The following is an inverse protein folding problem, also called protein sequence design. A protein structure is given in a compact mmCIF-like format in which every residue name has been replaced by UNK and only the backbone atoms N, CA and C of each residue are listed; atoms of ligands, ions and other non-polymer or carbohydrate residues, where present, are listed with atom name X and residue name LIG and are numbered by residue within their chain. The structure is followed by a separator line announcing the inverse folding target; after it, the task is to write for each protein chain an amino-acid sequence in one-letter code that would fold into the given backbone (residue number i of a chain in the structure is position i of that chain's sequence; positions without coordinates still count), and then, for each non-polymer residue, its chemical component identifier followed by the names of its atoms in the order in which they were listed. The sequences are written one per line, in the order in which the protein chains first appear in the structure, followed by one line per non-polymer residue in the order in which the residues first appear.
data_IF_102902755528
#
_entry.id   IF_102902755528
#
_cell.length_a   1.000
_cell.length_b   1.000
_cell.length_c   1.000
_cell.angle_alpha   90.00
_cell.angle_beta   90.00
_cell.angle_gamma   90.00
#
_symmetry.space_group_name_H-M   'P 1'
#
loop_
_entity.id
_entity.type
_entity.pdbx_description
1 polymer ?
#
# COMPACT_ATOMS: atom_id res chain seq x y z
N UNK A 1 -111.24 105.74 -4.05
CA UNK A 1 -111.62 104.79 -3.24
C UNK A 1 -111.05 103.21 -3.81
N UNK A 2 -110.34 102.81 -3.50
CA UNK A 2 -109.78 101.42 -3.51
C UNK A 2 -110.43 100.21 -4.08
N UNK A 3 -109.50 99.63 -5.24
CA UNK A 3 -110.09 98.37 -5.66
C UNK A 3 -109.82 97.02 -4.94
N UNK A 4 -110.82 96.19 -4.89
CA UNK A 4 -110.66 94.89 -4.23
C UNK A 4 -109.64 93.72 -5.35
N UNK A 5 -108.75 92.88 -4.72
CA UNK A 5 -108.47 92.01 -4.66
C UNK A 5 -108.47 90.37 -4.84
N UNK A 6 -108.43 89.90 -6.12
CA UNK A 6 -108.80 88.57 -5.94
C UNK A 6 -107.60 87.00 -5.30
N UNK A 7 -106.95 87.70 -4.64
CA UNK A 7 -106.01 86.64 -4.29
C UNK A 7 -106.29 85.73 -3.18
N UNK A 8 -107.68 85.67 -2.62
CA UNK A 8 -108.48 85.08 -1.68
C UNK A 8 -108.80 83.58 -2.17
N UNK A 9 -108.86 83.43 -3.53
CA UNK A 9 -109.47 82.01 -3.91
C UNK A 9 -108.73 80.72 -3.58
N UNK A 10 -107.44 81.02 -4.13
CA UNK A 10 -105.75 79.78 -4.09
C UNK A 10 -105.59 79.60 -2.58
N UNK A 11 -105.99 80.11 -1.73
CA UNK A 11 -105.50 79.57 -0.38
C UNK A 11 -106.79 78.25 0.24
N UNK A 12 -108.03 78.63 -0.48
CA UNK A 12 -108.99 77.18 -0.56
C UNK A 12 -108.56 75.74 -0.88
N UNK A 13 -107.22 75.89 -2.37
CA UNK A 13 -106.91 74.76 -2.34
C UNK A 13 -105.53 73.87 -1.29
N UNK A 14 -104.97 75.01 -0.77
CA UNK A 14 -103.71 74.33 0.51
C UNK A 14 -104.58 73.64 1.48
N UNK A 15 -106.00 73.83 1.67
CA UNK A 15 -106.43 73.23 2.25
C UNK A 15 -107.49 71.95 2.11
N UNK A 16 -107.35 71.98 0.89
CA UNK A 16 -107.80 70.44 0.52
C UNK A 16 -106.83 69.42 0.09
N UNK A 17 -105.35 69.95 0.05
CA UNK A 17 -104.64 69.24 -0.38
C UNK A 17 -104.30 68.44 1.44
N UNK A 18 -104.28 69.31 2.69
CA UNK A 18 -104.12 68.64 3.78
C UNK A 18 -105.15 67.73 4.09
N UNK A 19 -106.59 67.68 3.79
CA UNK A 19 -107.47 66.44 4.35
C UNK A 19 -107.23 65.88 3.68
N UNK A 20 -106.58 65.69 2.40
CA UNK A 20 -106.24 64.10 1.43
C UNK A 20 -104.71 63.20 1.55
N UNK A 21 -103.85 64.19 1.74
CA UNK A 21 -102.60 64.32 1.97
C UNK A 21 -102.14 63.17 3.38
N UNK A 22 -102.98 64.28 4.60
CA UNK A 22 -102.35 63.37 5.92
C UNK A 22 -103.30 61.84 5.98
N UNK A 23 -104.58 61.80 5.96
CA UNK A 23 -105.12 60.43 6.18
C UNK A 23 -104.20 59.08 5.31
N UNK A 24 -103.43 59.56 3.99
CA UNK A 24 -102.93 58.88 3.30
C UNK A 24 -101.05 58.15 3.57
N UNK A 25 -101.28 59.99 4.27
CA UNK A 25 -99.75 59.88 5.07
C UNK A 25 -99.54 59.14 6.60
N UNK A 26 -100.69 59.13 7.08
CA UNK A 26 -101.23 58.31 8.65
C UNK A 26 -101.07 57.07 8.52
N UNK A 27 -101.72 56.24 6.94
CA UNK A 27 -102.16 54.93 6.54
C UNK A 27 -100.66 54.42 6.43
N UNK A 28 -99.80 55.44 5.55
CA UNK A 28 -98.67 54.77 4.99
C UNK A 28 -97.76 54.88 6.19
N UNK A 29 -97.85 55.29 7.62
CA UNK A 29 -97.06 55.43 8.05
C UNK A 29 -97.50 54.26 9.65
N UNK A 30 -98.59 53.60 10.00
CA UNK A 30 -99.12 52.55 10.06
C UNK A 30 -98.89 51.33 9.24
N UNK A 31 -98.84 51.08 7.72
CA UNK A 31 -98.20 50.38 7.16
C UNK A 31 -96.79 49.94 6.86
N UNK A 32 -95.92 51.38 7.58
CA UNK A 32 -94.23 51.44 7.78
C UNK A 32 -94.03 51.02 9.07
N UNK A 33 -94.54 50.81 10.04
CA UNK A 33 -94.56 50.62 11.65
C UNK A 33 -94.16 48.79 10.80
N UNK A 34 -94.66 48.27 10.93
CA UNK A 34 -94.95 46.86 11.01
C UNK A 34 -93.46 46.55 10.06
N UNK A 35 -93.65 47.35 8.98
CA UNK A 35 -91.98 47.07 7.77
C UNK A 35 -90.98 47.59 8.78
N UNK A 36 -90.73 48.10 9.15
CA UNK A 36 -89.32 49.12 10.27
C UNK A 36 -89.72 47.76 11.83
N UNK A 37 -90.17 47.22 12.17
CA UNK A 37 -90.12 46.16 13.21
C UNK A 37 -89.58 45.03 12.50
N UNK A 38 -90.00 44.90 11.56
CA UNK A 38 -89.34 43.78 10.59
C UNK A 38 -87.72 43.70 10.47
N UNK A 39 -87.68 44.46 9.87
CA UNK A 39 -86.96 45.15 9.14
C UNK A 39 -85.27 45.68 10.59
N UNK A 40 -85.66 45.97 11.56
CA UNK A 40 -85.18 45.96 13.08
C UNK A 40 -84.65 44.47 13.19
N UNK A 41 -85.72 43.96 13.44
CA UNK A 41 -85.62 42.45 13.45
C UNK A 41 -84.63 41.59 12.68
N UNK A 42 -85.13 41.97 11.36
CA UNK A 42 -83.93 41.39 10.25
C UNK A 42 -82.45 42.00 10.35
N UNK A 43 -82.60 42.67 11.07
CA UNK A 43 -80.86 43.63 11.31
C UNK A 43 -80.24 42.74 12.51
N UNK A 44 -81.30 43.00 14.02
CA UNK A 44 -80.95 42.10 14.87
C UNK A 44 -80.59 40.42 14.51
N UNK A 45 -81.52 39.85 14.23
CA UNK A 45 -81.15 38.63 13.06
C UNK A 45 -80.19 38.38 12.68
N UNK A 46 -79.35 39.14 11.81
CA UNK A 46 -78.46 39.05 10.99
C UNK A 46 -77.10 39.72 11.54
N UNK A 47 -77.11 40.25 12.72
CA UNK A 47 -76.03 40.54 13.74
C UNK A 47 -75.83 39.77 14.35
N UNK A 48 -76.63 39.11 14.78
CA UNK A 48 -76.77 37.40 15.66
C UNK A 48 -75.99 36.92 14.88
N UNK A 49 -76.65 36.42 13.57
CA UNK A 49 -75.75 35.28 12.60
C UNK A 49 -74.25 35.86 12.64
N UNK A 50 -74.24 37.11 12.20
CA UNK A 50 -73.04 37.19 12.07
C UNK A 50 -72.21 37.15 13.32
N UNK A 51 -72.33 37.51 14.90
CA UNK A 51 -72.30 37.64 15.76
C UNK A 51 -71.38 35.37 15.62
N UNK A 52 -73.22 34.48 15.73
CA UNK A 52 -72.10 33.50 15.48
C UNK A 52 -71.32 32.71 14.78
N UNK A 53 -71.31 32.83 13.60
CA UNK A 53 -70.28 32.83 12.19
C UNK A 53 -69.02 33.09 12.72
N UNK A 54 -68.78 34.21 13.56
CA UNK A 54 -67.53 35.05 13.87
C UNK A 54 -66.93 34.13 14.99
N UNK A 55 -67.37 33.79 16.07
CA UNK A 55 -67.97 32.96 17.22
C UNK A 55 -67.05 31.16 17.00
N UNK A 56 -67.67 30.93 15.62
CA UNK A 56 -67.08 29.86 14.95
C UNK A 56 -66.45 29.71 14.11
N UNK A 57 -65.80 30.63 13.47
CA UNK A 57 -64.68 30.98 13.30
C UNK A 57 -63.46 30.95 14.24
N UNK A 58 -63.79 31.72 15.14
CA UNK A 58 -62.82 31.77 16.17
C UNK A 58 -62.19 30.27 16.42
N UNK A 59 -63.55 29.79 16.70
CA UNK A 59 -63.29 28.36 17.13
C UNK A 59 -62.74 27.59 16.55
N UNK A 60 -62.75 27.89 15.35
CA UNK A 60 -62.12 26.80 13.97
C UNK A 60 -60.79 27.17 14.09
N UNK A 61 -60.40 28.64 14.16
CA UNK A 61 -58.85 28.95 14.47
C UNK A 61 -58.40 28.49 15.11
N UNK A 62 -58.80 28.34 16.75
CA UNK A 62 -58.09 27.91 17.67
C UNK A 62 -58.05 26.44 17.53
N UNK A 63 -58.83 25.88 16.70
CA UNK A 63 -58.63 24.37 16.73
C UNK A 63 -57.34 24.10 15.50
N UNK A 64 -57.26 25.19 14.48
CA UNK A 64 -56.17 24.84 13.37
C UNK A 64 -54.88 24.87 13.79
N UNK A 65 -54.83 26.33 14.96
CA UNK A 65 -53.83 26.74 15.92
C UNK A 65 -53.17 25.53 16.60
N UNK A 66 -54.51 24.84 17.34
CA UNK A 66 -53.94 23.84 18.10
C UNK A 66 -53.12 22.42 17.50
N UNK A 67 -53.94 22.00 16.42
CA UNK A 67 -53.50 21.12 15.35
C UNK A 67 -52.09 21.47 14.78
N UNK A 68 -51.78 22.48 14.43
CA UNK A 68 -50.93 22.61 13.70
C UNK A 68 -49.70 23.30 14.56
N UNK A 69 -49.74 23.41 15.62
CA UNK A 69 -48.56 23.43 17.01
C UNK A 69 -47.91 21.75 17.58
N UNK A 70 -49.48 20.73 17.68
CA UNK A 70 -48.89 19.81 17.60
C UNK A 70 -48.21 18.87 16.51
N UNK A 71 -48.66 19.54 15.21
CA UNK A 71 -47.80 18.56 14.26
C UNK A 71 -46.92 19.75 14.40
N UNK A 72 -46.31 20.66 14.70
CA UNK A 72 -44.72 21.23 14.70
C UNK A 72 -43.94 20.46 15.84
N UNK A 73 -44.49 20.51 17.08
CA UNK A 73 -43.87 19.66 18.00
C UNK A 73 -43.93 18.11 17.42
N UNK A 74 -44.52 17.46 17.08
CA UNK A 74 -44.46 15.99 16.30
C UNK A 74 -43.06 16.40 15.44
N UNK A 75 -43.60 17.35 14.68
CA UNK A 75 -42.21 17.56 13.53
C UNK A 75 -40.71 17.70 13.96
N UNK A 76 -40.68 18.46 15.09
CA UNK A 76 -39.46 18.66 15.97
C UNK A 76 -38.97 17.55 16.76
N UNK A 77 -40.24 16.41 17.50
CA UNK A 77 -39.82 15.76 18.01
C UNK A 77 -39.14 14.29 16.92
N UNK A 78 -39.91 14.24 16.00
CA UNK A 78 -39.01 13.08 14.82
C UNK A 78 -37.74 13.95 14.25
N UNK A 79 -37.34 15.02 14.08
CA UNK A 79 -36.34 15.32 13.57
C UNK A 79 -34.97 15.81 14.81
N UNK A 80 -35.23 15.72 16.14
CA UNK A 80 -34.42 15.48 17.75
C UNK A 80 -34.58 14.14 17.32
N UNK A 81 -34.81 13.22 17.17
CA UNK A 81 -34.87 11.22 17.29
C UNK A 81 -34.20 11.12 16.19
N UNK A 82 -34.17 11.92 14.67
CA UNK A 82 -33.47 11.62 13.68
C UNK A 82 -32.01 11.94 14.03
N UNK A 83 -31.82 13.10 14.46
CA UNK A 83 -30.59 13.50 15.02
C UNK A 83 -29.55 12.72 15.87
N UNK A 84 -30.86 12.48 16.69
CA UNK A 84 -29.75 11.71 17.75
C UNK A 84 -29.44 10.55 17.04
N UNK A 85 -30.22 9.73 16.36
CA UNK A 85 -30.06 8.63 15.99
C UNK A 85 -28.96 8.57 15.00
N UNK A 86 -28.95 9.45 14.06
CA UNK A 86 -27.68 9.63 13.08
C UNK A 86 -26.43 9.58 13.73
N UNK A 87 -26.34 10.42 14.84
CA UNK A 87 -25.40 10.92 16.30
C UNK A 87 -24.83 9.96 16.55
N UNK A 88 -25.53 8.97 16.93
CA UNK A 88 -25.02 7.79 17.57
C UNK A 88 -24.36 6.64 16.20
N UNK A 89 -24.85 6.42 14.78
CA UNK A 89 -24.50 6.42 13.82
C UNK A 89 -23.07 6.49 13.94
N UNK A 90 -22.83 7.49 13.82
CA UNK A 90 -21.82 8.63 13.10
C UNK A 90 -20.93 8.16 14.32
N UNK A 91 -20.77 7.93 15.46
CA UNK A 91 -20.11 7.63 16.74
C UNK A 91 -19.95 6.15 16.51
N UNK A 92 -20.38 5.12 16.16
CA UNK A 92 -20.31 3.71 16.36
C UNK A 92 -19.44 3.70 14.90
N UNK A 93 -19.58 4.60 13.77
CA UNK A 93 -19.17 4.61 12.87
C UNK A 93 -17.54 4.70 12.79
N UNK A 94 -16.97 5.70 13.32
CA UNK A 94 -16.18 5.73 14.61
C UNK A 94 -15.05 4.98 15.22
N UNK A 95 -15.96 4.32 16.12
CA UNK A 95 -15.27 3.32 16.86
C UNK A 95 -15.12 2.23 15.80
N UNK A 96 -16.02 1.72 14.90
CA UNK A 96 -15.53 0.83 13.71
C UNK A 96 -13.97 1.28 13.14
N UNK A 97 -13.93 2.54 12.18
CA UNK A 97 -12.97 3.03 11.62
C UNK A 97 -11.64 2.56 12.51
N UNK A 98 -11.92 3.20 14.14
CA UNK A 98 -10.59 2.81 15.15
C UNK A 98 -10.17 1.78 15.36
N UNK A 99 -11.34 0.67 15.15
CA UNK A 99 -10.83 -0.53 15.35
C UNK A 99 -10.30 -1.48 14.10
N UNK A 100 -10.80 -1.05 13.06
CA UNK A 100 -10.33 -1.82 11.82
C UNK A 100 -8.89 -1.38 11.58
N UNK A 101 -8.43 0.44 11.69
CA UNK A 101 -7.54 0.69 11.79
C UNK A 101 -6.84 0.12 12.83
N UNK A 102 -6.42 -0.39 13.88
CA UNK A 102 -6.03 -1.36 15.09
C UNK A 102 -5.73 -2.75 14.50
N UNK A 103 -6.41 -3.14 13.72
CA UNK A 103 -6.49 -4.55 13.21
C UNK A 103 -5.65 -4.39 12.05
N UNK A 104 -6.00 -3.59 11.00
CA UNK A 104 -4.52 -3.16 10.02
C UNK A 104 -3.30 -3.34 10.39
N UNK A 105 -2.96 -2.54 11.88
CA UNK A 105 -1.65 -1.91 12.26
C UNK A 105 -1.38 -3.33 12.64
N UNK A 106 -2.50 -4.02 13.14
CA UNK A 106 -1.74 -5.49 13.93
C UNK A 106 -1.63 -6.41 12.59
N UNK A 107 -1.98 -6.57 11.87
CA UNK A 107 -1.55 -7.42 10.73
C UNK A 107 -0.39 -7.11 9.63
N UNK A 108 -0.50 -5.99 9.73
CA UNK A 108 0.75 -5.68 9.28
C UNK A 108 2.12 -5.58 10.14
N UNK A 109 2.11 -5.53 11.38
CA UNK A 109 2.72 -5.81 12.35
C UNK A 109 2.74 -7.12 12.10
N UNK A 110 2.00 -8.07 12.33
CA UNK A 110 2.04 -9.73 12.07
C UNK A 110 3.10 -10.11 11.33
N UNK A 111 2.87 -8.92 9.98
CA UNK A 111 3.19 -9.61 8.56
C UNK A 111 4.68 -9.46 8.60
N UNK A 112 4.99 -7.95 9.07
CA UNK A 112 6.61 -7.44 9.09
C UNK A 112 7.35 -8.52 9.96
N UNK A 113 6.73 -9.09 11.25
CA UNK A 113 7.42 -9.88 11.97
C UNK A 113 7.95 -11.13 11.34
N UNK A 114 6.35 -11.89 10.97
CA UNK A 114 6.99 -13.15 9.88
C UNK A 114 7.87 -13.12 8.70
N UNK A 115 8.10 -11.68 8.29
CA UNK A 115 9.21 -11.44 7.05
C UNK A 115 10.39 -11.68 7.93
N UNK A 116 10.59 -11.12 8.89
CA UNK A 116 12.19 -10.77 9.84
C UNK A 116 12.64 -12.34 10.14
N UNK A 117 11.16 -12.41 11.16
CA UNK A 117 11.60 -13.98 11.19
C UNK A 117 12.04 -15.25 10.07
N UNK A 118 11.36 -14.85 8.74
CA UNK A 118 12.13 -15.99 7.68
C UNK A 118 13.26 -15.47 7.51
N UNK A 119 13.68 -13.94 7.38
CA UNK A 119 15.31 -13.53 6.60
C UNK A 119 16.08 -13.85 8.13
N UNK A 120 15.85 -13.88 9.17
CA UNK A 120 16.91 -14.31 10.19
C UNK A 120 16.81 -15.30 10.22
N UNK A 121 16.36 -16.84 10.08
CA UNK A 121 16.53 -17.70 9.92
C UNK A 121 17.29 -18.42 8.59
N UNK A 122 16.67 -17.54 6.96
CA UNK A 122 17.31 -17.94 5.99
C UNK A 122 19.11 -17.19 5.92
N UNK A 123 18.95 -16.35 7.06
CA UNK A 123 20.50 -15.61 7.28
C UNK A 123 21.34 -16.54 8.15
N UNK A 124 20.76 -16.92 9.22
CA UNK A 124 21.24 -18.32 10.17
C UNK A 124 21.64 -19.84 9.30
N UNK A 125 20.28 -19.81 8.37
CA UNK A 125 21.03 -20.97 7.45
C UNK A 125 22.27 -20.73 6.77
N UNK A 126 22.34 -19.95 6.11
CA UNK A 126 23.45 -19.13 5.18
C UNK A 126 24.87 -19.12 6.10
N UNK A 127 24.70 -18.56 6.97
CA UNK A 127 26.13 -18.20 7.82
C UNK A 127 26.28 -19.95 7.90
N UNK A 128 25.59 -20.93 8.51
CA UNK A 128 25.91 -22.17 8.90
C UNK A 128 26.61 -22.99 7.71
N UNK A 129 25.71 -22.84 6.26
CA UNK A 129 25.96 -23.41 5.06
C UNK A 129 27.73 -22.75 4.64
N UNK A 130 27.60 -21.71 4.91
CA UNK A 130 29.39 -20.85 4.73
C UNK A 130 29.97 -21.35 5.66
N UNK A 131 29.90 -21.17 7.23
CA UNK A 131 31.13 -21.83 7.79
C UNK A 131 31.46 -23.85 7.19
N UNK A 132 30.93 -24.43 6.97
CA UNK A 132 30.94 -25.56 6.48
C UNK A 132 30.98 -25.67 5.27
N UNK A 133 31.21 -24.64 4.23
CA UNK A 133 31.89 -24.17 3.01
C UNK A 133 33.12 -24.11 3.19
N UNK A 134 33.58 -22.96 4.22
CA UNK A 134 34.78 -22.13 4.31
C UNK A 134 35.68 -23.56 5.33
N UNK A 135 34.80 -24.48 5.99
CA UNK A 135 35.91 -25.71 6.67
C UNK A 135 36.28 -26.50 5.03
N UNK A 136 35.57 -27.08 4.58
CA UNK A 136 35.45 -27.81 3.09
C UNK A 136 36.73 -27.46 2.49
N UNK A 137 36.58 -25.95 1.85
CA UNK A 137 37.48 -25.73 1.20
C UNK A 137 38.92 -25.94 2.11
N UNK A 138 38.79 -24.94 3.31
CA UNK A 138 40.19 -25.34 3.99
C UNK A 138 40.93 -26.74 3.73
N UNK A 139 40.17 -27.85 4.10
CA UNK A 139 40.65 -28.60 3.98
C UNK A 139 40.97 -29.54 2.80
N UNK A 140 40.21 -29.33 1.80
CA UNK A 140 40.43 -29.71 0.73
C UNK A 140 42.18 -28.91 0.07
N UNK A 141 42.21 -27.37 0.14
CA UNK A 141 43.52 -26.77 -0.03
C UNK A 141 44.73 -27.62 0.68
N UNK A 142 44.20 -28.27 2.16
CA UNK A 142 45.55 -28.92 2.91
C UNK A 142 45.84 -30.25 1.91
N UNK A 143 44.82 -30.89 1.50
CA UNK A 143 45.00 -32.10 0.81
C UNK A 143 45.06 -32.00 -0.60
N UNK A 144 45.04 -31.29 -1.61
CA UNK A 144 45.48 -30.73 -2.63
C UNK A 144 47.20 -30.54 -2.57
N UNK A 145 47.15 -29.58 -1.51
CA UNK A 145 48.70 -28.78 -1.41
C UNK A 145 49.73 -30.45 -0.94
N UNK A 146 49.06 -31.34 -0.16
CA UNK A 146 50.23 -32.50 0.12
C UNK A 146 50.07 -33.57 -0.47
N UNK A 147 48.96 -34.01 -1.71
CA UNK A 147 49.03 -34.27 -2.59
C UNK A 147 49.82 -34.08 -3.74
N UNK A 148 50.14 -32.43 -4.34
CA UNK A 148 50.89 -32.12 -4.65
C UNK A 148 52.74 -32.00 -4.07
N UNK A 149 52.60 -32.06 -3.18
CA UNK A 149 54.02 -32.26 -2.39
C UNK A 149 54.59 -33.67 -2.65
N UNK A 150 54.13 -34.48 -2.84
CA UNK A 150 54.03 -36.04 -2.47
C UNK A 150 54.24 -36.17 -4.04
N UNK A 151 53.77 -35.81 -5.04
CA UNK A 151 53.86 -35.86 -6.44
C UNK A 151 54.93 -35.61 -7.03
N UNK A 152 55.61 -34.21 -6.50
CA UNK A 152 56.69 -34.08 -6.80
C UNK A 152 57.99 -34.64 -5.94
N UNK A 153 57.70 -35.07 -4.79
CA UNK A 153 58.45 -35.80 -4.49
C UNK A 153 58.77 -37.40 -5.21
N UNK A 154 57.72 -38.11 -5.13
CA UNK A 154 57.73 -38.99 -6.07
C UNK A 154 58.33 -38.91 -7.76
N UNK A 155 58.01 -37.77 -8.23
CA UNK A 155 58.68 -37.70 -9.68
C UNK A 155 60.15 -37.63 -9.60
N UNK A 156 60.59 -36.56 -8.57
CA UNK A 156 61.80 -36.17 -8.33
C UNK A 156 62.53 -37.48 -8.03
N UNK A 157 61.90 -38.37 -7.12
CA UNK A 157 63.12 -39.73 -7.18
C UNK A 157 62.92 -40.64 -8.32
N UNK A 158 61.86 -40.57 -9.29
CA UNK A 158 61.95 -41.57 -10.46
C UNK A 158 62.47 -40.70 -11.87
N UNK A 159 62.57 -39.57 -11.82
CA UNK A 159 63.74 -38.82 -12.53
C UNK A 159 65.13 -39.22 -11.79
N UNK A 160 65.61 -38.48 -10.67
CA UNK A 160 66.69 -39.14 -10.10
C UNK A 160 67.29 -40.66 -10.66
N UNK A 161 66.28 -41.86 -10.67
CA UNK A 161 66.45 -42.77 -10.46
C UNK A 161 66.84 -43.01 -12.47
N UNK A 162 65.52 -42.58 -13.40
CA UNK A 162 66.09 -41.93 -15.04
C UNK A 162 67.15 -41.68 -15.06
N UNK A 163 67.89 -40.61 -14.28
CA UNK A 163 69.39 -40.10 -14.89
C UNK A 163 70.18 -41.01 -14.68
N UNK A 164 70.52 -41.81 -13.21
CA UNK A 164 71.06 -42.96 -12.79
C UNK A 164 70.73 -44.09 -14.11
N UNK A 165 70.38 -44.39 -14.45
CA UNK A 165 70.19 -45.59 -15.44
C UNK A 165 70.34 -45.12 -17.01
N UNK A 166 70.20 -44.05 -17.49
CA UNK A 166 70.47 -43.16 -18.62
C UNK A 166 71.76 -43.23 -18.42
N UNK A 167 72.79 -42.60 -17.03
CA UNK A 167 74.63 -42.61 -17.30
C UNK A 167 74.88 -44.00 -16.96
N UNK A 168 74.56 -44.96 -16.35
CA UNK A 168 74.58 -46.72 -16.52
C UNK A 168 74.94 -47.04 -18.28
N UNK A 169 73.65 -46.76 -18.88
CA UNK A 169 73.78 -46.75 -20.32
C UNK A 169 74.71 -46.26 -21.45
N UNK A 170 74.99 -45.14 -20.71
CA UNK A 170 75.98 -44.21 -21.40
C UNK A 170 77.23 -44.96 -21.58
N UNK A 171 77.51 -44.80 -20.09
CA UNK A 171 78.83 -45.35 -19.55
C UNK A 171 79.17 -47.24 -20.36
N UNK A 172 78.06 -47.80 -20.53
CA UNK A 172 78.25 -49.09 -20.77
C UNK A 172 78.40 -49.03 -22.49
N UNK A 173 77.50 -47.93 -23.39
CA UNK A 173 77.78 -47.54 -24.79
C UNK A 173 79.44 -46.95 -24.73
N UNK A 174 79.14 -46.06 -24.44
CA UNK A 174 81.16 -45.23 -24.32
C UNK A 174 82.06 -46.51 -23.67
N UNK A 175 81.97 -47.66 -23.37
CA UNK A 175 83.02 -48.65 -23.14
C UNK A 175 82.85 -49.36 -24.61
N UNK A 176 81.63 -49.99 -25.22
CA UNK A 176 81.78 -50.20 -26.54
C UNK A 176 82.37 -49.73 -27.86
N UNK A 177 82.01 -48.46 -27.55
CA UNK A 177 82.66 -47.58 -28.56
C UNK A 177 84.32 -47.55 -28.69
N UNK A 178 84.80 -47.63 -27.68
CA UNK A 178 86.43 -47.76 -27.30
C UNK A 178 86.81 -49.42 -28.09
N UNK A 179 86.22 -50.36 -27.65
CA UNK A 179 86.32 -51.39 -27.93
C UNK A 179 86.31 -51.51 -29.89
N UNK A 180 85.00 -50.99 -30.29
CA UNK A 180 84.93 -51.41 -31.93
C UNK A 180 85.52 -50.09 -32.82
N UNK A 181 86.41 -48.96 -31.93
CA UNK A 181 86.81 -47.66 -32.42
C UNK A 181 88.26 -47.63 -31.36
N UNK A 182 89.03 -48.34 -31.52
CA UNK A 182 90.05 -47.88 -30.84
C UNK A 182 90.98 -47.17 -31.14
N UNK A 183 90.77 -46.48 -32.03
CA UNK A 183 91.91 -45.58 -33.23
C UNK A 183 90.88 -44.19 -32.85
N UNK A 184 90.02 -44.27 -32.54
CA UNK A 184 88.70 -42.87 -32.89
C UNK A 184 88.23 -43.29 -33.98
N UNK A 185 87.98 -41.91 -34.91
CA UNK A 185 87.53 -41.42 -35.63
C UNK A 185 85.77 -40.94 -35.87
N UNK A 186 85.48 -40.15 -37.52
CA UNK A 186 84.37 -39.69 -37.36
C UNK A 186 83.03 -40.18 -36.85
N UNK A 187 83.09 -41.58 -36.91
CA UNK A 187 82.02 -42.22 -36.92
C UNK A 187 81.83 -42.39 -35.07
N UNK A 188 82.75 -42.93 -34.82
CA UNK A 188 82.86 -42.11 -32.94
C UNK A 188 82.44 -40.90 -32.27
N UNK A 189 82.89 -40.00 -33.11
CA UNK A 189 82.82 -38.90 -32.21
C UNK A 189 81.11 -38.43 -32.81
N UNK A 190 81.24 -39.30 -33.72
CA UNK A 190 78.92 -39.02 -34.73
C UNK A 190 78.18 -39.79 -33.08
N UNK A 191 78.95 -40.65 -32.44
CA UNK A 191 77.84 -41.15 -31.75
C UNK A 191 78.25 -41.40 -30.19
N UNK A 192 79.44 -40.90 -29.91
CA UNK A 192 79.73 -40.07 -28.54
C UNK A 192 78.88 -38.59 -28.48
N UNK A 193 79.00 -37.85 -29.22
CA UNK A 193 78.32 -36.58 -29.33
C UNK A 193 76.25 -37.22 -29.54
N UNK A 194 76.05 -38.53 -30.17
CA UNK A 194 74.93 -38.62 -30.17
C UNK A 194 74.34 -38.98 -28.77
N UNK A 195 75.19 -39.81 -27.59
CA UNK A 195 75.06 -40.50 -26.11
C UNK A 195 75.26 -38.92 -25.48
N UNK A 196 76.25 -37.95 -25.66
CA UNK A 196 76.30 -36.50 -25.12
C UNK A 196 74.95 -36.17 -25.08
N UNK A 197 74.42 -35.54 -26.15
CA UNK A 197 72.96 -34.93 -26.65
C UNK A 197 71.49 -35.61 -26.40
N UNK A 198 71.89 -37.06 -25.84
CA UNK A 198 70.72 -37.77 -24.98
C UNK A 198 70.56 -37.58 -23.92
N UNK A 199 71.74 -37.72 -22.77
CA UNK A 199 72.12 -37.35 -21.59
C UNK A 199 71.52 -36.20 -21.01
N UNK A 200 72.28 -35.19 -21.96
CA UNK A 200 71.51 -33.41 -21.76
C UNK A 200 70.17 -33.10 -22.03
N UNK A 201 69.30 -34.28 -22.72
CA UNK A 201 68.02 -34.14 -23.13
C UNK A 201 67.01 -35.02 -21.94
N UNK A 202 67.93 -35.29 -21.46
CA UNK A 202 67.31 -36.49 -20.09
C UNK A 202 67.14 -35.56 -19.09
N UNK A 203 68.35 -34.56 -18.45
CA UNK A 203 68.46 -33.75 -17.66
C UNK A 203 67.11 -32.47 -17.72
N UNK A 204 67.74 -31.66 -19.42
CA UNK A 204 66.79 -30.88 -19.19
C UNK A 204 65.83 -30.98 -19.25
N UNK A 205 64.64 -32.08 -19.85
CA UNK A 205 63.56 -32.41 -19.58
C UNK A 205 62.97 -32.58 -17.97
N UNK A 206 64.00 -33.25 -17.42
CA UNK A 206 63.53 -33.25 -16.14
C UNK A 206 63.51 -31.75 -15.57
N UNK A 207 64.10 -31.26 -15.66
CA UNK A 207 64.73 -29.63 -15.47
C UNK A 207 63.10 -28.85 -15.50
N UNK A 208 62.30 -28.71 -16.81
CA UNK A 208 61.42 -28.40 -17.22
C UNK A 208 60.49 -28.63 -16.54
N UNK A 209 60.33 -30.16 -16.47
CA UNK A 209 59.05 -31.09 -15.93
C UNK A 209 58.84 -30.09 -14.40
N UNK A 210 60.17 -30.32 -13.34
CA UNK A 210 60.00 -30.12 -12.05
C UNK A 210 59.62 -28.61 -11.88
N UNK A 211 60.01 -27.72 -13.00
CA UNK A 211 59.69 -26.14 -12.83
C UNK A 211 58.28 -25.90 -13.15
N UNK A 212 57.68 -26.71 -14.32
CA UNK A 212 56.08 -26.47 -14.53
C UNK A 212 55.96 -27.48 -13.47
N UNK A 213 55.67 -28.30 -12.64
CA UNK A 213 55.00 -29.06 -11.49
C UNK A 213 54.71 -27.83 -10.29
N UNK A 214 56.35 -27.06 -9.97
CA UNK A 214 56.38 -25.77 -9.62
C UNK A 214 55.26 -25.18 -9.67
N UNK A 215 55.61 -24.43 -10.80
CA UNK A 215 54.50 -23.25 -11.03
C UNK A 215 53.17 -23.89 -11.15
N UNK A 216 52.67 -25.05 -11.86
CA UNK A 216 51.14 -25.55 -11.39
C UNK A 216 50.78 -25.37 -9.83
N UNK A 217 51.45 -25.64 -8.49
CA UNK A 217 51.27 -26.31 -7.44
C UNK A 217 50.88 -24.46 -7.48
N UNK A 218 52.06 -23.66 -7.44
CA UNK A 218 52.11 -22.06 -6.93
C UNK A 218 50.38 -21.65 -8.05
N UNK A 219 50.31 -21.80 -8.73
CA UNK A 219 48.91 -21.81 -9.89
C UNK A 219 47.71 -22.33 -9.50
N UNK A 220 47.40 -23.69 -8.71
CA UNK A 220 46.90 -24.30 -7.72
C UNK A 220 46.30 -23.35 -6.27
N UNK A 221 47.36 -23.08 -5.57
CA UNK A 221 47.91 -22.66 -4.17
C UNK A 221 46.87 -21.18 -4.48
N UNK A 222 47.16 -20.39 -5.68
CA UNK A 222 46.88 -18.90 -6.06
C UNK A 222 45.10 -18.85 -6.16
N UNK A 223 44.72 -19.94 -6.73
CA UNK A 223 43.11 -20.28 -7.36
C UNK A 223 42.69 -20.61 -5.92
N UNK A 224 42.83 -21.48 -5.08
CA UNK A 224 42.13 -21.81 -4.07
C UNK A 224 42.28 -20.77 -2.61
N UNK A 225 42.97 -19.82 -2.55
CA UNK A 225 43.27 -19.14 -2.36
C UNK A 225 41.93 -17.72 -2.31
N UNK A 226 42.20 -17.75 -4.09
CA UNK A 226 41.31 -16.74 -4.63
C UNK A 226 39.29 -17.19 -4.06
N UNK A 227 38.89 -18.78 -4.35
CA UNK A 227 38.21 -19.16 -3.96
C UNK A 227 37.45 -18.98 -2.59
N UNK A 228 38.68 -19.13 -1.58
CA UNK A 228 38.43 -19.39 -0.55
C UNK A 228 38.09 -17.75 -0.05
N UNK A 229 38.84 -16.73 -0.30
CA UNK A 229 38.36 -15.61 -0.28
C UNK A 229 37.17 -15.00 -0.66
N UNK A 230 37.04 -15.10 -1.92
CA UNK A 230 35.18 -14.87 -2.27
C UNK A 230 34.35 -15.76 -1.50
N UNK A 231 34.73 -16.69 -1.13
CA UNK A 231 33.41 -17.77 -0.57
C UNK A 231 33.57 -16.80 0.86
N UNK A 232 34.45 -16.57 1.93
CA UNK A 232 34.71 -15.62 3.07
C UNK A 232 33.86 -14.28 2.58
N UNK A 233 33.73 -13.82 1.46
CA UNK A 233 33.18 -12.26 0.92
C UNK A 233 32.26 -12.39 1.33
N UNK A 234 31.60 -13.23 0.53
CA UNK A 234 30.44 -13.98 -0.24
C UNK A 234 29.28 -13.87 1.33
N UNK A 235 30.22 -14.41 2.54
CA UNK A 235 29.64 -15.07 3.53
C UNK A 235 28.99 -13.48 4.49
N UNK A 236 30.34 -12.52 4.03
CA UNK A 236 30.14 -11.21 4.79
C UNK A 236 29.08 -10.70 4.53
N UNK A 237 28.80 -10.17 2.89
CA UNK A 237 28.11 -9.59 2.40
C UNK A 237 26.21 -10.48 2.75
N UNK A 238 26.13 -11.41 2.82
CA UNK A 238 24.77 -12.05 3.03
C UNK A 238 24.89 -11.93 4.48
N UNK A 239 25.38 -12.18 5.59
CA UNK A 239 25.62 -12.14 7.00
C UNK A 239 25.60 -10.36 7.35
N UNK A 240 25.74 -9.63 6.38
CA UNK A 240 25.77 -8.01 6.52
C UNK A 240 24.33 -7.36 6.94
N UNK A 241 23.80 -6.60 7.96
CA UNK A 241 22.72 -6.30 8.52
C UNK A 241 21.83 -5.33 7.16
N UNK A 242 22.46 -5.55 5.96
CA UNK A 242 21.87 -4.15 5.18
C UNK A 242 20.72 -4.89 4.29
N UNK A 243 20.16 -6.49 4.85
CA UNK A 243 18.69 -6.52 4.01
C UNK A 243 17.57 -6.13 5.13
N UNK A 244 17.74 -5.47 6.24
CA UNK A 244 16.94 -5.36 7.41
C UNK A 244 16.58 -3.67 7.01
N UNK A 245 17.36 -2.85 6.08
CA UNK A 245 17.24 -1.22 6.20
C UNK A 245 16.44 -1.13 4.89
N UNK A 246 16.10 -2.15 4.44
CA UNK A 246 14.82 -1.91 3.48
C UNK A 246 13.96 -2.35 3.59
N UNK A 247 13.21 -2.94 4.42
CA UNK A 247 11.86 -3.43 4.66
C UNK A 247 11.33 -2.07 5.45
N UNK A 248 12.17 -1.36 6.37
CA UNK A 248 11.45 -0.36 6.56
C UNK A 248 11.16 1.07 5.95
N UNK A 249 10.68 0.62 5.05
CA UNK A 249 10.76 1.82 3.12
C UNK A 249 9.39 1.12 2.47
N UNK A 250 8.51 -0.04 2.80
CA UNK A 250 8.15 -0.58 2.70
C UNK A 250 6.55 -0.42 3.82
#
# INVERSE_FOLDING_TARGET
MKKLNFAAIFGVFDKLDDIVFVPVNLICDVLRQPLRERNTKLDKNMLELQHKLHAEQVELDMYIADTSERLREHQLKFDSNLHYDNQQRKLDLKKFDLELNDLIAKNDLANHKAAIQTLQKYQQDLGKASVILADSVGQMSISLIEHAHLLIEERSKAYIKLQNDAYKSAESRLLELDIKFPNGGRAREILENSIEKQLIGIIENADFFIQSMTSDITNLSNNINNITNQAIQNIDLYLAPNVVKNISRL
#
